data_IF_466724440385
#
_entry.id   IF_466724440385
#
_cell.length_a   1.000
_cell.length_b   1.000
_cell.length_c   1.000
_cell.angle_alpha   90.00
_cell.angle_beta   90.00
_cell.angle_gamma   90.00
#
_symmetry.space_group_name_H-M   'P 1'
#
loop_
_entity.id
_entity.type
_entity.pdbx_description
1 polymer ?
#
# COMPACT_ATOMS: atom_id res chain seq x y z
N UNK A 1 -35.37 -23.06 -15.62
CA UNK A 1 -35.09 -22.09 -14.90
C UNK A 1 -35.13 -22.03 -14.10
N UNK A 2 -33.91 -20.91 -13.32
CA UNK A 2 -33.58 -21.05 -12.52
C UNK A 2 -32.68 -21.25 -11.97
N UNK A 3 -31.28 -21.89 -13.22
CA UNK A 3 -30.60 -22.75 -13.01
C UNK A 3 -29.39 -21.76 -12.49
N UNK A 4 -28.03 -22.52 -12.07
CA UNK A 4 -26.43 -21.70 -12.02
C UNK A 4 -25.87 -22.59 -12.62
N UNK A 5 -25.44 -21.70 -14.00
CA UNK A 5 -24.34 -22.43 -14.52
C UNK A 5 -22.75 -21.72 -14.11
N UNK A 6 -21.97 -22.42 -13.61
CA UNK A 6 -20.33 -22.38 -13.18
C UNK A 6 -19.79 -22.76 -14.10
N UNK A 7 -19.07 -21.84 -15.10
CA UNK A 7 -17.78 -21.82 -15.88
C UNK A 7 -16.45 -21.60 -15.26
N UNK A 8 -15.60 -22.49 -15.76
CA UNK A 8 -14.42 -23.08 -14.95
C UNK A 8 -13.31 -22.38 -16.53
N UNK A 9 -12.72 -21.98 -16.21
CA UNK A 9 -11.62 -21.47 -17.38
C UNK A 9 -12.28 -20.62 -18.45
N UNK A 10 -13.18 -19.94 -18.41
CA UNK A 10 -14.65 -19.07 -18.89
C UNK A 10 -13.99 -18.53 -20.18
N UNK A 11 -12.82 -17.78 -20.11
CA UNK A 11 -12.04 -17.67 -21.43
C UNK A 11 -11.58 -18.38 -22.09
N UNK A 12 -11.77 -19.89 -22.39
CA UNK A 12 -12.08 -20.57 -23.80
C UNK A 12 -13.71 -20.23 -24.20
N UNK A 13 -14.49 -19.54 -23.60
CA UNK A 13 -15.68 -19.23 -23.97
C UNK A 13 -15.72 -18.36 -24.43
N UNK A 14 -14.99 -17.68 -23.70
CA UNK A 14 -15.50 -16.06 -23.90
C UNK A 14 -14.26 -15.08 -24.00
N UNK A 15 -13.58 -15.24 -24.75
CA UNK A 15 -11.82 -15.35 -24.79
C UNK A 15 -11.93 -13.58 -25.18
N UNK A 16 -10.86 -12.75 -25.05
CA UNK A 16 -10.48 -11.28 -25.55
C UNK A 16 -10.59 -11.67 -26.82
N UNK A 17 -11.58 -10.29 -27.47
CA UNK A 17 -11.74 -10.23 -29.02
C UNK A 17 -11.47 -8.92 -28.71
N UNK A 18 -10.88 -8.53 -30.43
CA UNK A 18 -10.66 -7.51 -30.92
C UNK A 18 -11.91 -5.81 -30.97
N UNK A 19 -12.30 -5.12 -31.93
CA UNK A 19 -13.27 -4.01 -31.35
C UNK A 19 -14.50 -4.96 -32.34
N UNK A 20 -14.86 -6.30 -32.74
CA UNK A 20 -15.54 -6.53 -33.75
C UNK A 20 -16.68 -6.38 -32.19
N UNK A 21 -18.33 -6.73 -33.19
CA UNK A 21 -19.32 -6.73 -32.50
C UNK A 21 -19.47 -8.31 -31.89
N UNK A 22 -20.01 -8.84 -30.77
CA UNK A 22 -19.60 -9.83 -29.85
C UNK A 22 -20.99 -10.43 -30.74
N UNK A 23 -20.18 -12.26 -30.77
CA UNK A 23 -20.94 -12.98 -31.54
C UNK A 23 -22.26 -13.26 -31.02
N UNK A 24 -23.66 -13.66 -31.53
CA UNK A 24 -24.59 -14.02 -30.91
C UNK A 24 -24.79 -14.85 -29.88
N UNK A 25 -23.88 -15.97 -29.42
CA UNK A 25 -24.00 -16.03 -28.10
C UNK A 25 -23.69 -15.75 -27.08
N UNK A 26 -23.08 -14.90 -27.12
CA UNK A 26 -22.04 -14.22 -26.28
C UNK A 26 -23.37 -12.66 -26.23
N UNK A 27 -24.00 -12.33 -27.17
CA UNK A 27 -25.24 -11.21 -26.45
C UNK A 27 -26.07 -11.59 -25.96
N UNK A 28 -26.68 -12.74 -26.49
CA UNK A 28 -28.06 -13.37 -25.69
C UNK A 28 -27.78 -13.12 -24.09
N UNK A 29 -26.43 -13.45 -23.43
CA UNK A 29 -26.08 -13.03 -21.51
C UNK A 29 -26.70 -12.07 -21.14
N UNK A 30 -26.94 -11.28 -22.12
CA UNK A 30 -27.72 -10.08 -21.15
C UNK A 30 -28.99 -10.33 -21.10
N UNK A 31 -29.78 -11.56 -21.57
CA UNK A 31 -30.96 -11.60 -21.51
C UNK A 31 -31.24 -13.12 -20.14
N UNK A 32 -30.07 -13.39 -19.96
CA UNK A 32 -30.37 -14.23 -18.59
C UNK A 32 -30.61 -14.16 -17.26
N UNK A 33 -31.02 -12.72 -17.01
CA UNK A 33 -31.66 -12.48 -15.99
C UNK A 33 -33.14 -12.46 -16.15
N UNK A 34 -33.76 -12.50 -17.14
CA UNK A 34 -35.09 -12.62 -17.56
C UNK A 34 -35.51 -14.08 -17.76
N UNK A 35 -34.50 -14.69 -17.38
CA UNK A 35 -34.94 -16.16 -17.18
C UNK A 35 -34.80 -17.05 -16.18
N UNK A 36 -34.12 -15.97 -15.09
CA UNK A 36 -33.90 -15.91 -13.81
C UNK A 36 -32.45 -17.16 -13.96
N UNK A 37 -31.71 -17.24 -14.56
CA UNK A 37 -30.25 -17.63 -14.54
C UNK A 37 -29.10 -16.86 -14.05
N UNK A 38 -28.56 -17.76 -13.15
CA UNK A 38 -27.28 -17.26 -12.88
C UNK A 38 -26.09 -17.54 -13.22
N UNK A 39 -24.88 -16.78 -13.62
CA UNK A 39 -23.60 -17.02 -14.33
C UNK A 39 -22.86 -17.34 -13.54
N UNK A 40 -21.95 -18.10 -13.20
CA UNK A 40 -20.66 -17.35 -12.68
C UNK A 40 -19.70 -17.81 -13.32
N UNK A 41 -18.56 -17.12 -13.44
CA UNK A 41 -17.91 -17.03 -14.04
C UNK A 41 -16.40 -17.23 -13.42
N UNK A 42 -15.61 -18.22 -13.77
CA UNK A 42 -13.76 -18.28 -13.32
C UNK A 42 -12.61 -17.60 -14.17
N UNK A 43 -12.05 -17.79 -13.82
CA UNK A 43 -10.71 -17.21 -14.42
C UNK A 43 -9.40 -16.45 -13.77
N UNK A 44 -8.55 -16.60 -13.96
CA UNK A 44 -6.85 -16.08 -13.48
C UNK A 44 -7.33 -14.64 -13.77
N UNK A 45 -7.67 -13.75 -14.80
CA UNK A 45 -7.65 -12.54 -14.68
C UNK A 45 -8.57 -12.17 -15.88
N UNK A 46 -9.95 -10.96 -15.36
CA UNK A 46 -10.75 -10.62 -15.73
C UNK A 46 -10.47 -9.75 -17.25
N UNK A 47 -8.99 -9.71 -17.63
CA UNK A 47 -8.61 -9.69 -18.86
C UNK A 47 -8.50 -10.12 -19.90
N UNK A 48 -8.18 -11.46 -19.67
CA UNK A 48 -8.46 -12.83 -20.23
C UNK A 48 -9.91 -12.88 -20.81
N UNK A 49 -11.37 -12.20 -20.42
CA UNK A 49 -12.34 -12.67 -20.67
C UNK A 49 -12.86 -10.88 -21.98
N UNK A 50 -14.08 -11.43 -22.45
CA UNK A 50 -14.59 -10.91 -23.26
C UNK A 50 -15.21 -9.78 -22.95
N UNK A 51 -14.69 -8.02 -23.25
CA UNK A 51 -15.03 -7.01 -23.13
C UNK A 51 -16.30 -6.56 -23.04
N UNK A 52 -17.20 -7.39 -23.66
CA UNK A 52 -18.76 -7.11 -23.49
C UNK A 52 -19.46 -8.03 -22.41
N UNK A 53 -18.75 -9.13 -22.11
CA UNK A 53 -18.61 -10.09 -20.99
C UNK A 53 -19.13 -9.40 -19.39
N UNK A 54 -17.25 -8.64 -19.87
CA UNK A 54 -17.09 -7.67 -18.37
C UNK A 54 -17.64 -6.69 -18.19
N UNK A 55 -18.76 -5.95 -19.00
CA UNK A 55 -19.55 -5.24 -18.91
C UNK A 55 -20.77 -5.33 -18.17
N UNK A 56 -21.28 -6.59 -18.44
CA UNK A 56 -22.28 -7.24 -18.17
C UNK A 56 -21.94 -7.71 -16.48
N UNK A 57 -21.07 -8.27 -16.00
CA UNK A 57 -20.65 -8.97 -14.52
C UNK A 57 -21.17 -7.57 -13.06
N UNK A 58 -21.94 -8.14 -12.54
CA UNK A 58 -22.06 -7.04 -11.55
C UNK A 58 -21.52 -7.14 -10.16
N UNK A 59 -20.86 -8.27 -9.96
CA UNK A 59 -20.44 -9.14 -8.77
C UNK A 59 -19.19 -9.38 -9.24
N UNK A 60 -17.87 -9.14 -9.08
CA UNK A 60 -16.52 -9.92 -9.15
C UNK A 60 -15.94 -10.04 -7.85
N UNK A 61 -15.39 -11.30 -7.49
CA UNK A 61 -14.84 -11.87 -5.92
C UNK A 61 -13.50 -12.64 -6.71
N UNK A 62 -12.14 -10.92 -6.29
CA UNK A 62 -10.86 -11.58 -6.18
C UNK A 62 -10.11 -12.78 -5.42
N UNK A 63 -9.70 -13.02 -5.62
CA UNK A 63 -9.34 -14.50 -4.55
C UNK A 63 -7.44 -13.77 -4.59
N UNK A 64 -6.69 -13.45 -3.48
CA UNK A 64 -5.40 -13.24 -3.44
C UNK A 64 -5.20 -14.01 -2.39
N UNK A 65 -3.86 -14.96 -2.89
CA UNK A 65 -3.17 -15.42 -1.50
C UNK A 65 -1.74 -14.71 -1.17
N UNK A 66 -1.77 -13.91 0.00
CA UNK A 66 -0.81 -13.24 0.86
C UNK A 66 0.08 -14.45 1.67
N UNK A 67 1.08 -13.79 1.79
CA UNK A 67 1.68 -14.32 2.93
C UNK A 67 1.26 -15.05 4.21
N UNK A 68 0.50 -14.60 4.98
CA UNK A 68 -0.17 -14.59 5.80
C UNK A 68 -1.87 -14.94 5.24
N UNK A 69 -2.33 -15.68 4.86
CA UNK A 69 -3.49 -16.34 4.59
C UNK A 69 -4.12 -15.77 3.20
N UNK A 70 -5.35 -15.95 2.80
CA UNK A 70 -6.18 -15.55 1.54
C UNK A 70 -7.07 -14.80 1.57
N UNK A 71 -7.13 -13.52 1.03
CA UNK A 71 -8.33 -12.97 0.89
C UNK A 71 -9.37 -12.47 -0.26
N UNK A 72 -10.37 -12.35 -0.18
CA UNK A 72 -11.66 -12.50 -1.15
C UNK A 72 -11.54 -10.94 -1.04
N UNK A 73 -11.61 -10.06 -2.47
CA UNK A 73 -12.13 -8.78 -2.48
C UNK A 73 -13.20 -8.47 -3.02
N UNK A 74 -14.37 -7.75 -2.65
CA UNK A 74 -15.28 -7.63 -3.88
C UNK A 74 -16.14 -6.35 -4.39
N UNK A 75 -15.94 -6.71 -5.90
CA UNK A 75 -16.51 -5.23 -6.67
C UNK A 75 -17.73 -5.25 -7.30
N UNK A 76 -18.61 -4.28 -7.22
CA UNK A 76 -19.70 -4.30 -7.56
C UNK A 76 -19.67 -3.78 -9.56
N UNK A 77 -18.15 -4.48 -10.35
CA UNK A 77 -18.31 -4.77 -11.75
C UNK A 77 -16.84 -5.41 -11.34
N UNK A 78 -17.01 -6.01 -13.02
CA UNK A 78 -15.70 -6.44 -13.37
C UNK A 78 -14.40 -5.51 -13.01
N UNK A 79 -13.39 -5.58 -12.43
CA UNK A 79 -12.07 -4.62 -12.48
C UNK A 79 -11.06 -5.65 -13.59
N UNK A 80 -10.51 -4.19 -14.41
CA UNK A 80 -9.39 -4.71 -15.10
C UNK A 80 -7.93 -4.52 -15.29
N UNK A 81 -7.91 -3.54 -13.47
CA UNK A 81 -6.69 -3.62 -13.10
C UNK A 81 -6.94 -3.31 -11.75
N UNK A 82 -6.07 -4.63 -10.72
CA UNK A 82 -6.24 -4.89 -9.24
C UNK A 82 -5.11 -4.10 -8.85
N UNK A 83 -5.05 -2.77 -8.91
CA UNK A 83 -4.30 -1.79 -8.26
C UNK A 83 -3.92 -2.29 -6.99
N UNK A 84 -2.76 -1.67 -6.14
CA UNK A 84 -2.98 -1.93 -4.91
C UNK A 84 -4.46 -0.42 -3.90
N UNK A 85 -4.45 0.52 -4.57
CA UNK A 85 -5.13 1.10 -4.41
C UNK A 85 -6.89 1.10 -4.43
N UNK A 86 -6.87 0.58 -5.44
CA UNK A 86 -8.30 -0.62 -5.69
C UNK A 86 -8.24 -1.52 -4.39
N UNK A 87 -7.69 -2.68 -4.12
CA UNK A 87 -7.58 -3.20 -3.45
C UNK A 87 -7.55 -2.75 -2.06
N UNK A 88 -7.19 -1.79 -1.63
CA UNK A 88 -7.23 -1.21 -0.53
C UNK A 88 -8.79 -0.48 -0.25
N UNK A 89 -9.20 -0.26 -1.40
CA UNK A 89 -10.85 0.59 -0.96
C UNK A 89 -11.82 -0.45 -1.11
N UNK A 90 -11.49 -1.82 -1.88
CA UNK A 90 -12.39 -2.68 -1.76
C UNK A 90 -12.57 -3.58 -0.57
N UNK A 91 -14.35 -3.48 0.13
CA UNK A 91 -14.57 -4.63 0.83
C UNK A 91 -14.01 -5.96 0.98
N UNK A 92 -13.07 -6.31 1.90
CA UNK A 92 -12.57 -7.74 2.01
C UNK A 92 -12.60 -8.07 3.25
N UNK A 93 -12.76 -9.86 2.85
CA UNK A 93 -12.95 -10.52 3.91
C UNK A 93 -11.52 -11.63 3.92
N UNK A 94 -11.40 -12.04 5.02
CA UNK A 94 -9.81 -13.06 4.88
C UNK A 94 -11.17 -14.62 4.49
N UNK A 95 -10.50 -15.08 4.15
CA UNK A 95 -11.31 -16.46 3.58
C UNK A 95 -10.78 -18.18 3.52
N UNK A 96 -11.12 -18.69 4.09
CA UNK A 96 -10.77 -19.78 4.72
C UNK A 96 -11.97 -20.73 3.99
N UNK A 97 -11.42 -22.12 3.15
CA UNK A 97 -12.41 -22.94 2.45
C UNK A 97 -13.07 -23.81 3.66
N UNK A 98 -14.01 -24.47 3.99
CA UNK A 98 -14.69 -25.01 4.69
C UNK A 98 -14.30 -26.38 4.29
N UNK A 99 -13.99 -27.11 5.31
CA UNK A 99 -13.67 -28.43 5.38
C UNK A 99 -14.84 -29.62 4.29
N UNK A 100 -15.81 -29.37 4.68
CA UNK A 100 -17.44 -29.91 4.01
C UNK A 100 -16.81 -30.09 2.72
N UNK A 101 -16.40 -28.53 1.76
CA UNK A 101 -16.30 -28.27 0.54
C UNK A 101 -15.22 -29.63 -0.47
N UNK A 102 -13.93 -30.00 0.41
CA UNK A 102 -13.03 -30.59 0.40
C UNK A 102 -13.57 -32.31 -0.23
N UNK A 103 -14.74 -32.77 0.41
CA UNK A 103 -15.14 -34.14 0.67
C UNK A 103 -16.02 -33.57 -0.80
N UNK A 104 -16.96 -32.90 -1.36
CA UNK A 104 -17.25 -32.55 -2.42
C UNK A 104 -16.35 -32.47 -3.76
N UNK A 105 -14.77 -32.22 -3.29
CA UNK A 105 -14.51 -32.07 -4.91
C UNK A 105 -12.85 -32.71 -4.72
N UNK A 106 -12.53 -33.30 -5.75
CA UNK A 106 -11.09 -34.12 -5.76
C UNK A 106 -10.22 -33.12 -6.35
N UNK A 107 -8.85 -32.57 -5.66
CA UNK A 107 -7.91 -31.85 -5.92
C UNK A 107 -6.94 -32.52 -6.91
N UNK A 108 -6.90 -32.07 -8.33
CA UNK A 108 -5.56 -32.53 -8.82
C UNK A 108 -4.47 -33.59 -8.25
N UNK A 109 -3.77 -34.27 -8.33
CA UNK A 109 -2.79 -35.10 -7.75
C UNK A 109 -1.67 -34.88 -8.19
N UNK A 110 -1.38 -33.46 -8.71
CA UNK A 110 0.01 -32.94 -9.53
C UNK A 110 0.21 -31.57 -8.16
N UNK A 111 0.72 -32.34 -6.71
CA UNK A 111 1.19 -31.66 -5.61
C UNK A 111 2.67 -30.85 -6.29
N UNK A 112 2.33 -29.98 -6.74
CA UNK A 112 3.47 -29.32 -6.58
C UNK A 112 3.24 -28.23 -5.54
N UNK A 113 4.18 -28.77 -4.66
CA UNK A 113 4.22 -27.90 -3.26
C UNK A 113 5.19 -27.11 -3.52
N UNK A 114 4.86 -25.73 -3.69
CA UNK A 114 5.97 -24.92 -3.59
C UNK A 114 6.47 -24.42 -2.22
N UNK A 115 7.48 -24.93 -2.17
CA UNK A 115 8.56 -25.14 -0.92
C UNK A 115 8.90 -23.56 -0.37
N UNK A 116 8.12 -22.89 0.53
CA UNK A 116 8.13 -21.83 1.02
C UNK A 116 9.77 -21.93 1.84
N UNK A 117 10.94 -20.91 1.10
CA UNK A 117 12.20 -21.01 1.69
C UNK A 117 12.24 -19.89 3.14
N UNK A 118 11.88 -20.59 3.78
CA UNK A 118 12.33 -19.80 5.22
C UNK A 118 13.66 -18.86 4.79
N UNK A 119 13.19 -17.91 5.40
CA UNK A 119 13.74 -16.22 5.14
C UNK A 119 15.05 -16.88 6.18
N UNK A 120 16.51 -16.46 5.91
CA UNK A 120 17.52 -16.58 6.75
C UNK A 120 17.39 -16.05 8.06
N UNK A 121 17.06 -15.24 8.24
CA UNK A 121 16.66 -14.62 9.34
C UNK A 121 16.30 -15.31 10.63
N UNK A 122 15.50 -16.22 10.15
CA UNK A 122 14.40 -17.14 11.11
C UNK A 122 16.03 -18.24 11.73
N UNK A 123 16.79 -18.82 11.08
CA UNK A 123 17.81 -19.26 11.02
C UNK A 123 19.06 -18.46 11.88
N UNK A 124 19.68 -17.52 11.37
CA UNK A 124 20.02 -16.68 12.70
C UNK A 124 20.07 -15.88 13.98
N UNK A 125 18.54 -15.71 14.07
CA UNK A 125 17.76 -15.16 15.28
C UNK A 125 17.99 -16.47 16.53
N UNK A 126 18.06 -17.01 16.04
CA UNK A 126 18.26 -17.91 17.88
C UNK A 126 19.58 -18.08 17.95
N UNK A 127 20.86 -17.87 17.01
CA UNK A 127 22.13 -17.94 16.84
C UNK A 127 22.60 -16.51 17.81
N UNK A 128 22.01 -15.26 16.91
CA UNK A 128 21.87 -14.27 17.98
C UNK A 128 21.25 -14.06 19.39
N UNK A 129 20.45 -14.23 19.85
CA UNK A 129 20.18 -14.76 21.05
C UNK A 129 20.94 -15.66 21.98
N UNK A 130 21.48 -16.50 21.80
CA UNK A 130 22.76 -17.16 22.26
C UNK A 130 24.13 -16.02 22.69
N UNK A 131 24.33 -15.57 21.22
CA UNK A 131 25.73 -14.82 21.37
C UNK A 131 24.89 -13.64 22.61
N UNK A 132 23.82 -13.17 22.27
CA UNK A 132 23.43 -11.88 23.45
C UNK A 132 23.82 -12.09 24.66
N UNK A 133 23.09 -13.75 24.85
CA UNK A 133 22.65 -14.27 26.48
C UNK A 133 24.04 -14.31 26.85
N UNK A 134 25.30 -14.57 26.03
CA UNK A 134 26.92 -15.30 27.15
C UNK A 134 27.58 -13.96 26.73
N UNK A 135 27.30 -12.45 26.26
CA UNK A 135 27.63 -11.64 26.41
C UNK A 135 27.26 -11.10 27.84
N UNK A 136 25.51 -11.11 27.92
CA UNK A 136 25.78 -10.21 28.83
C UNK A 136 25.68 -11.21 30.40
N UNK A 137 25.94 -12.84 30.19
CA UNK A 137 26.57 -13.25 31.27
C UNK A 137 27.58 -12.93 31.68
N UNK A 138 28.71 -12.88 30.44
CA UNK A 138 29.91 -12.22 31.16
C UNK A 138 30.05 -10.71 31.54
N UNK A 139 29.08 -9.87 31.19
CA UNK A 139 29.27 -8.54 31.78
C UNK A 139 28.65 -8.65 33.38
N UNK A 140 28.06 -9.62 33.36
CA UNK A 140 27.09 -9.76 34.71
C UNK A 140 27.91 -10.38 35.29
N UNK A 141 28.83 -11.33 35.32
CA UNK A 141 29.60 -12.03 35.95
C UNK A 141 30.67 -11.33 37.22
N UNK A 142 31.58 -10.79 36.80
CA UNK A 142 32.50 -10.05 37.43
C UNK A 142 31.63 -9.43 38.52
N UNK A 143 30.34 -8.41 38.26
CA UNK A 143 29.66 -7.63 39.44
C UNK A 143 28.95 -8.73 40.52
N UNK A 144 28.37 -9.77 39.51
CA UNK A 144 27.82 -10.66 40.68
C UNK A 144 28.94 -11.28 41.60
N UNK A 145 30.01 -11.68 41.10
CA UNK A 145 31.37 -12.07 42.17
C UNK A 145 31.84 -10.93 43.36
N UNK A 146 31.93 -9.50 42.61
CA UNK A 146 32.06 -8.52 43.38
C UNK A 146 30.75 -7.96 44.52
N UNK A 147 29.80 -8.14 44.12
CA UNK A 147 28.85 -8.21 45.40
C UNK A 147 28.72 -8.99 46.22
N UNK A 148 29.20 -10.62 45.87
CA UNK A 148 29.35 -11.54 46.63
C UNK A 148 30.29 -11.63 47.65
N UNK A 149 31.12 -10.99 46.95
CA UNK A 149 32.60 -10.81 48.00
C UNK A 149 33.04 -9.50 48.97
N UNK A 150 31.92 -8.55 48.49
CA UNK A 150 31.91 -7.31 49.08
C UNK A 150 30.68 -7.91 50.26
N UNK A 151 30.04 -8.34 50.35
CA UNK A 151 29.29 -8.58 51.39
C UNK A 151 29.48 -9.64 52.38
N UNK A 152 31.09 -9.98 52.63
CA UNK A 152 31.91 -10.96 53.53
C UNK A 152 32.37 -9.83 54.05
N UNK A 153 33.12 -8.72 54.36
CA UNK A 153 33.89 -8.08 54.73
C UNK A 153 32.97 -6.93 55.55
N UNK A 154 33.17 -6.34 56.96
CA UNK A 154 32.76 -5.47 57.45
C UNK A 154 33.72 -4.11 57.12
N UNK A 155 32.60 -3.25 57.05
CA UNK A 155 33.22 -1.29 57.19
C UNK A 155 33.58 -1.27 58.37
N UNK A 156 34.92 -0.10 58.47
CA UNK A 156 34.76 0.82 59.11
C UNK A 156 34.96 2.32 57.84
N UNK A 157 34.07 3.31 58.45
CA UNK A 157 34.12 4.30 58.04
C UNK A 157 35.21 5.59 58.54
N UNK A 158 35.53 6.01 57.52
CA UNK A 158 36.58 7.39 58.04
C UNK A 158 36.28 8.87 56.76
N UNK A 159 36.19 9.56 57.33
CA UNK A 159 35.55 11.14 57.14
C UNK A 159 36.73 12.02 56.64
N UNK A 160 36.64 12.55 55.08
CA UNK A 160 37.47 13.71 55.36
C UNK A 160 36.27 15.12 54.30
N UNK A 161 36.38 16.05 54.58
CA UNK A 161 35.83 17.46 54.47
C UNK A 161 36.21 18.55 53.90
N UNK A 162 35.62 19.45 53.35
CA UNK A 162 36.26 21.08 52.80
C UNK A 162 37.12 21.01 51.19
N UNK A 163 36.25 21.67 50.88
CA UNK A 163 35.71 23.12 50.60
C UNK A 163 35.35 23.91 49.19
N UNK A 164 34.68 24.77 48.89
CA UNK A 164 34.80 25.49 48.03
C UNK A 164 35.39 26.19 46.80
N UNK A 165 34.84 26.66 45.92
CA UNK A 165 35.47 27.97 45.60
C UNK A 165 34.35 28.82 44.38
N UNK A 166 34.51 29.85 44.18
CA UNK A 166 33.46 30.57 43.75
C UNK A 166 33.87 30.95 42.35
N UNK A 167 32.65 31.60 41.60
CA UNK A 167 32.35 32.52 40.52
C UNK A 167 33.25 32.69 39.32
N UNK A 168 32.59 32.57 37.90
CA UNK A 168 33.63 33.41 36.62
C UNK A 168 31.92 33.25 35.76
N UNK A 169 31.41 34.56 36.02
CA UNK A 169 30.86 35.03 34.90
C UNK A 169 31.53 35.60 33.68
N UNK A 170 31.28 34.69 32.24
CA UNK A 170 31.55 35.63 31.36
C UNK A 170 30.45 36.02 29.95
N UNK A 171 29.68 35.88 29.67
CA UNK A 171 29.33 36.99 28.03
C UNK A 171 29.61 35.21 27.39
N UNK A 172 27.83 35.26 27.08
CA UNK A 172 27.89 34.64 25.56
C UNK A 172 27.65 35.32 24.83
N UNK A 173 28.73 35.31 23.71
CA UNK A 173 29.00 35.93 22.63
C UNK A 173 28.15 35.24 21.29
N UNK A 174 27.05 35.83 20.58
CA UNK A 174 26.45 35.38 19.74
C UNK A 174 27.36 35.37 18.40
N UNK A 175 27.75 34.25 18.06
CA UNK A 175 28.06 33.84 17.08
C UNK A 175 27.47 33.16 15.98
N UNK A 176 26.56 33.92 14.69
CA UNK A 176 26.06 33.05 13.80
C UNK A 176 27.28 32.59 12.93
N UNK A 177 27.55 31.40 13.36
CA UNK A 177 28.20 29.87 12.78
C UNK A 177 27.00 29.66 11.64
N UNK A 178 27.11 30.38 10.42
CA UNK A 178 27.58 29.88 9.41
C UNK A 178 26.88 28.36 8.95
N UNK A 179 25.76 27.85 8.27
CA UNK A 179 25.75 26.37 7.48
C UNK A 179 26.80 25.89 6.83
N UNK A 180 26.73 24.48 6.96
CA UNK A 180 27.64 23.85 6.07
C UNK A 180 28.89 23.78 6.80
N UNK A 181 28.71 22.80 8.32
CA UNK A 181 30.35 21.41 8.31
C UNK A 181 29.49 20.37 9.01
N UNK A 182 29.81 19.33 7.94
CA UNK A 182 29.39 18.18 8.41
C UNK A 182 31.31 17.90 8.72
N UNK A 183 31.80 17.88 10.13
CA UNK A 183 32.35 17.50 10.55
C UNK A 183 32.15 16.53 11.65
N UNK A 184 32.93 15.17 11.54
CA UNK A 184 32.30 14.22 12.30
C UNK A 184 33.35 14.61 13.56
N UNK A 185 32.98 14.90 14.45
CA UNK A 185 33.45 14.92 15.48
C UNK A 185 32.74 14.08 16.71
N UNK A 186 33.00 12.84 17.71
CA UNK A 186 32.02 11.97 17.67
C UNK A 186 30.65 12.16 18.86
N UNK A 187 29.88 11.63 18.20
CA UNK A 187 28.55 11.34 19.37
C UNK A 187 29.15 11.96 20.52
N UNK A 188 27.98 12.72 21.02
CA UNK A 188 28.09 13.42 22.65
C UNK A 188 26.79 12.67 23.11
N UNK A 189 26.92 12.09 24.27
CA UNK A 189 25.55 11.70 25.07
C UNK A 189 24.32 13.06 24.67
N UNK A 190 24.62 14.23 24.70
CA UNK A 190 23.67 15.06 24.58
C UNK A 190 23.26 15.27 23.24
N UNK A 191 23.42 14.45 22.03
CA UNK A 191 22.75 14.76 21.07
C UNK A 191 21.81 13.40 20.93
N UNK A 192 21.47 12.60 21.48
CA UNK A 192 20.31 11.87 22.26
C UNK A 192 19.02 12.63 23.07
N UNK A 193 19.11 13.82 23.51
CA UNK A 193 17.92 14.59 24.22
C UNK A 193 17.52 15.34 23.23
N UNK A 194 16.07 15.01 23.52
CA UNK A 194 14.78 15.79 22.56
C UNK A 194 14.81 17.10 22.69
N UNK A 195 14.97 18.10 21.40
CA UNK A 195 14.52 19.32 21.98
C UNK A 195 13.22 19.55 21.86
N UNK A 196 12.42 19.01 22.23
CA UNK A 196 11.07 18.90 22.08
C UNK A 196 10.65 18.00 23.45
N UNK A 197 9.89 18.27 23.59
CA UNK A 197 9.41 17.10 25.29
C UNK A 197 8.05 16.32 24.45
N UNK A 198 8.39 14.98 24.87
CA UNK A 198 7.45 14.21 23.94
C UNK A 198 8.12 14.11 22.70
N UNK A 199 8.50 14.37 22.14
CA UNK A 199 9.33 13.83 20.49
C UNK A 199 10.44 14.21 20.40
N UNK A 200 10.80 12.37 20.94
CA UNK A 200 12.01 11.80 20.75
C UNK A 200 12.51 11.99 19.31
N UNK A 201 11.77 11.77 18.25
CA UNK A 201 12.24 12.43 16.97
C UNK A 201 13.26 13.55 16.87
N UNK A 202 12.95 14.16 17.56
CA UNK A 202 13.49 15.96 17.38
C UNK A 202 14.89 16.14 18.21
N UNK A 203 15.64 14.84 18.59
CA UNK A 203 16.86 14.70 18.88
C UNK A 203 17.76 15.35 17.80
N UNK A 204 18.92 15.74 18.14
CA UNK A 204 19.86 16.18 16.98
C UNK A 204 20.95 15.15 16.64
N UNK A 205 20.89 13.76 16.45
CA UNK A 205 21.18 12.67 15.95
C UNK A 205 20.47 12.77 15.15
N UNK A 206 18.68 12.65 15.16
CA UNK A 206 18.16 12.44 13.48
C UNK A 206 18.54 13.51 12.58
N UNK A 207 18.63 14.84 12.81
CA UNK A 207 18.95 16.06 11.85
C UNK A 207 19.42 15.47 10.84
N UNK A 208 20.54 14.74 10.26
CA UNK A 208 21.16 14.42 8.68
C UNK A 208 19.97 13.48 8.46
N UNK A 209 18.89 12.81 8.97
CA UNK A 209 17.78 12.17 8.52
C UNK A 209 16.49 12.80 8.38
N UNK A 210 16.12 14.35 9.09
CA UNK A 210 14.59 14.40 8.86
C UNK A 210 15.18 15.82 7.83
N UNK A 211 14.95 15.59 7.10
CA UNK A 211 14.72 16.39 5.52
C UNK A 211 12.94 16.37 5.17
N UNK A 212 12.36 18.01 5.74
CA UNK A 212 10.67 18.28 4.86
C UNK A 212 10.83 17.56 3.42
N UNK A 213 10.16 16.97 3.17
CA UNK A 213 9.58 16.61 1.94
C UNK A 213 9.06 17.39 1.68
N UNK A 214 7.81 17.98 2.24
CA UNK A 214 6.74 19.33 1.68
C UNK A 214 6.45 20.25 2.53
N UNK A 215 6.06 21.50 2.30
CA UNK A 215 6.60 22.59 3.78
C UNK A 215 4.74 22.35 4.40
N UNK A 216 4.74 22.95 5.56
CA UNK A 216 2.81 22.71 5.82
C UNK A 216 2.17 24.50 5.51
N UNK A 217 1.48 24.31 4.67
CA UNK A 217 0.97 25.34 3.84
C UNK A 217 -0.68 25.38 4.23
N UNK A 218 -0.78 26.80 4.53
CA UNK A 218 -2.87 27.17 5.04
C UNK A 218 -3.17 26.87 3.32
N UNK A 219 -3.88 25.90 3.48
CA UNK A 219 -5.08 25.98 2.00
C UNK A 219 -6.17 26.35 2.59
N UNK A 220 -6.68 26.66 3.18
CA UNK A 220 -8.07 27.01 3.71
C UNK A 220 -8.44 27.38 5.09
N UNK A 221 -8.96 28.19 5.49
CA UNK A 221 -9.64 28.78 6.54
C UNK A 221 -11.42 28.93 6.89
N UNK A 222 -11.23 28.29 7.73
CA UNK A 222 -13.15 28.90 8.18
C UNK A 222 -12.94 29.72 9.50
N UNK A 223 -13.68 30.45 9.37
CA UNK A 223 -14.02 31.85 10.35
C UNK A 223 -15.86 31.16 10.83
N UNK A 224 -15.64 31.41 11.85
CA UNK A 224 -17.09 31.18 12.70
C UNK A 224 -17.16 32.00 13.86
N UNK A 225 -18.34 32.27 14.30
CA UNK A 225 -18.64 33.75 14.97
C UNK A 225 -17.36 33.92 16.03
N UNK A 226 -16.92 32.52 16.83
CA UNK A 226 -16.46 32.62 17.84
C UNK A 226 -14.63 32.07 17.72
N UNK A 227 -14.33 31.62 16.53
CA UNK A 227 -13.18 31.16 16.26
C UNK A 227 -12.79 31.30 14.80
N UNK A 228 -11.59 31.47 14.24
CA UNK A 228 -10.96 31.18 13.05
C UNK A 228 -9.73 30.12 13.11
N UNK A 229 -10.11 29.13 12.37
CA UNK A 229 -9.11 27.98 11.98
C UNK A 229 -8.73 27.83 10.83
N UNK A 230 -7.21 27.56 10.42
CA UNK A 230 -6.88 27.38 9.50
C UNK A 230 -6.17 25.72 9.21
N UNK A 231 -6.05 25.23 7.78
CA UNK A 231 -5.71 23.89 7.73
C UNK A 231 -5.15 24.12 6.71
N UNK A 232 -4.07 22.85 6.88
CA UNK A 232 -3.26 22.27 5.74
C UNK A 232 -3.70 21.92 4.89
N UNK A 233 -3.32 21.17 3.90
CA UNK A 233 -3.39 20.07 2.68
C UNK A 233 -3.85 18.75 3.24
N UNK A 234 -3.06 18.12 4.41
CA UNK A 234 -3.47 16.84 4.97
C UNK A 234 -4.59 17.45 6.05
N UNK A 235 -5.24 18.04 6.06
CA UNK A 235 -6.64 19.17 6.93
C UNK A 235 -6.08 18.68 8.38
N UNK A 236 -4.88 19.19 8.31
CA UNK A 236 -4.25 19.20 10.05
C UNK A 236 -4.44 20.69 10.38
N UNK A 237 -5.22 20.79 11.39
CA UNK A 237 -5.59 22.31 12.23
C UNK A 237 -3.59 22.91 11.99
N UNK A 238 -3.81 24.46 11.95
CA UNK A 238 -2.45 25.34 11.27
C UNK A 238 -3.08 26.61 12.48
N UNK A 239 -1.80 27.11 14.01
CA UNK A 239 -2.20 27.93 14.81
C UNK A 239 -1.78 28.99 14.11
N UNK A 240 -2.58 29.97 14.13
CA UNK A 240 -2.62 31.09 12.86
C UNK A 240 -3.14 32.20 13.96
N UNK A 241 -2.63 33.83 13.56
CA UNK A 241 -3.26 34.87 14.53
C UNK A 241 -5.09 34.93 13.74
N UNK A 242 -5.54 35.27 14.24
CA UNK A 242 -7.08 35.57 13.91
C UNK A 242 -7.13 36.72 12.52
N UNK A 243 -6.06 37.32 12.91
CA UNK A 243 -5.65 38.68 11.54
C UNK A 243 -5.69 37.88 10.58
N UNK A 244 -4.61 36.88 10.22
CA UNK A 244 -4.01 36.48 9.35
C UNK A 244 -5.23 35.80 9.46
N UNK A 245 -5.76 34.75 9.16
CA UNK A 245 -6.94 33.77 8.52
C UNK A 245 -8.61 34.75 8.07
N UNK A 246 -8.79 36.05 8.81
CA UNK A 246 -8.99 36.77 7.83
C UNK A 246 -8.75 37.68 6.90
N UNK A 247 -7.34 38.02 6.57
CA UNK A 247 -6.93 38.05 5.80
C UNK A 247 -6.86 37.39 4.14
N UNK A 248 -6.60 36.02 4.93
CA UNK A 248 -6.80 34.73 4.27
C UNK A 248 -8.01 34.33 3.40
N UNK A 249 -8.97 34.65 4.32
CA UNK A 249 -10.58 34.25 3.41
C UNK A 249 -10.74 36.01 2.78
N UNK A 250 -10.21 36.99 2.59
CA UNK A 250 -10.82 38.24 2.05
C UNK A 250 -10.27 38.17 0.36
N UNK A 251 -8.52 38.06 0.69
CA UNK A 251 -7.54 38.01 0.01
C UNK A 251 -7.05 36.90 -1.26
N UNK A 252 -7.28 35.65 -0.52
CA UNK A 252 -6.87 34.32 -0.67
C UNK A 252 -4.90 35.01 -0.15
N UNK A 253 -4.36 33.66 -0.38
CA UNK A 253 -3.29 33.12 -0.75
C UNK A 253 -2.31 32.89 -1.92
N UNK A 254 -1.29 33.27 -2.85
CA UNK A 254 -1.15 32.47 -4.12
C UNK A 254 0.09 31.75 -3.54
N UNK A 255 -0.13 30.39 -3.91
CA UNK A 255 0.57 29.57 -3.67
C UNK A 255 1.86 29.34 -4.32
N UNK A 256 3.40 29.77 -3.96
CA UNK A 256 4.31 29.65 -4.61
C UNK A 256 4.84 28.41 -5.02
N UNK A 257 4.20 27.40 -4.40
CA UNK A 257 5.05 25.56 -4.29
C UNK A 257 3.99 25.23 -5.65
N UNK A 258 2.47 25.62 -5.67
CA UNK A 258 2.02 24.55 -6.57
C UNK A 258 2.03 24.79 -8.20
N UNK A 259 3.20 23.79 -8.74
CA UNK A 259 3.10 23.40 -9.94
C UNK A 259 2.03 23.50 -11.05
N UNK A 260 1.76 24.76 -11.80
CA UNK A 260 0.42 24.42 -12.78
C UNK A 260 1.35 23.36 -13.77
N UNK A 261 0.16 21.70 -12.93
CA UNK A 261 0.73 20.40 -14.06
C UNK A 261 -0.24 21.17 -15.26
N UNK A 262 0.66 21.61 -15.81
CA UNK A 262 0.07 21.41 -17.62
C UNK A 262 -0.84 20.83 -18.03
N UNK A 263 -2.27 20.47 -17.76
CA UNK A 263 -3.18 19.66 -17.86
C UNK A 263 -2.59 19.19 -19.81
N UNK A 264 -2.30 17.93 -19.64
CA UNK A 264 -2.13 17.24 -20.94
C UNK A 264 -3.14 16.72 -21.64
N UNK A 265 -3.23 18.08 -22.10
CA UNK A 265 -4.56 18.34 -23.54
C UNK A 265 -4.73 16.81 -23.83
N UNK A 266 -4.94 15.43 -23.67
CA UNK A 266 -5.42 14.54 -24.48
C UNK A 266 -5.75 15.04 -25.95
N UNK A 267 -4.92 15.29 -27.42
CA UNK A 267 -5.06 15.86 -28.47
C UNK A 267 -6.39 15.11 -28.59
N UNK A 268 -7.44 16.39 -28.77
CA UNK A 268 -8.40 15.90 -29.44
C UNK A 268 -9.04 15.46 -30.65
N UNK A 269 -9.21 14.30 -30.80
CA UNK A 269 -8.70 13.67 -32.18
C UNK A 269 -8.66 14.07 -33.40
N UNK A 270 -7.78 14.70 -34.25
CA UNK A 270 -8.29 15.92 -35.57
C UNK A 270 -9.27 14.62 -36.27
N UNK A 271 -9.96 15.01 -36.68
CA UNK A 271 -11.03 14.52 -37.67
C UNK A 271 -9.78 14.35 -39.04
N UNK A 272 -9.78 13.39 -39.26
CA UNK A 272 -9.34 13.20 -40.50
C UNK A 272 -10.50 13.03 -41.70
N UNK A 273 -10.56 13.61 -42.45
CA UNK A 273 -11.12 14.20 -43.84
C UNK A 273 -11.13 12.65 -44.73
N UNK A 274 -12.44 12.27 -45.08
CA UNK A 274 -12.52 11.30 -45.80
C UNK A 274 -11.28 11.04 -46.86
N UNK A 275 -10.71 9.43 -47.30
CA UNK A 275 -10.55 9.10 -48.63
C UNK A 275 -11.31 7.93 -48.72
N UNK A 276 -12.11 8.15 -49.89
CA UNK A 276 -13.31 6.80 -50.26
C UNK A 276 -11.88 6.09 -50.95
N UNK A 277 -12.24 4.90 -49.85
CA UNK A 277 -11.61 3.84 -50.48
C UNK A 277 -12.84 3.26 -51.58
N UNK A 278 -12.51 2.72 -52.83
CA UNK A 278 -12.80 2.27 -53.69
C UNK A 278 -13.06 0.58 -53.46
N UNK A 279 -13.92 0.26 -53.32
CA UNK A 279 -13.71 -1.32 -52.91
C UNK A 279 -14.51 -1.55 -54.56
N UNK A 280 -13.46 -2.71 -55.05
CA UNK A 280 -12.86 -3.57 -55.99
C UNK A 280 -13.59 -5.15 -55.64
N UNK A 281 -15.19 -5.36 -55.84
CA UNK A 281 -15.52 -6.75 -55.81
C UNK A 281 -14.45 -7.32 -56.54
N UNK A 282 -14.13 -8.85 -55.94
CA UNK A 282 -13.56 -9.92 -56.35
C UNK A 282 -14.27 -11.15 -55.75
N UNK A 283 -15.34 -11.41 -56.43
CA UNK A 283 -15.72 -12.43 -56.48
C UNK A 283 -15.10 -13.87 -55.97
N UNK A 284 -15.16 -14.85 -55.08
CA UNK A 284 -14.10 -15.74 -54.58
C UNK A 284 -15.20 -16.53 -53.61
N UNK A 285 -15.57 -18.26 -54.12
CA UNK A 285 -16.21 -19.05 -53.89
C UNK A 285 -16.07 -19.18 -52.47
N UNK A 286 -16.65 -19.46 -51.17
CA UNK A 286 -17.02 -19.68 -49.99
C UNK A 286 -16.15 -20.84 -49.87
N UNK A 287 -15.42 -20.39 -48.47
CA UNK A 287 -14.13 -21.78 -48.47
C UNK A 287 -14.72 -22.80 -47.36
N UNK A 288 -14.77 -23.95 -47.69
CA UNK A 288 -15.29 -25.29 -47.21
C UNK A 288 -15.97 -24.71 -45.55
N UNK A 289 -16.72 -25.07 -44.83
CA UNK A 289 -17.26 -25.29 -43.89
C UNK A 289 -16.13 -26.86 -42.95
N UNK A 290 -15.56 -26.68 -42.22
CA UNK A 290 -14.68 -27.79 -41.46
C UNK A 290 -15.34 -27.75 -40.08
N UNK A 291 -16.56 -28.14 -40.48
CA UNK A 291 -17.71 -29.03 -38.81
C UNK A 291 -16.83 -30.36 -38.86
N UNK A 292 -16.46 -30.88 -37.80
CA UNK A 292 -16.81 -32.54 -37.92
C UNK A 292 -17.98 -32.45 -37.31
N UNK A 293 -18.97 -33.43 -37.25
CA UNK A 293 -20.44 -33.94 -37.55
C UNK A 293 -20.11 -34.32 -36.32
N UNK A 294 -21.33 -33.99 -35.26
CA UNK A 294 -21.91 -35.35 -34.45
C UNK A 294 -21.03 -35.98 -33.30
N UNK A 295 -21.10 -35.62 -32.03
CA UNK A 295 -20.57 -36.21 -30.81
C UNK A 295 -21.77 -37.05 -30.07
N UNK A 296 -22.22 -38.23 -30.20
CA UNK A 296 -23.19 -39.03 -29.32
C UNK A 296 -22.83 -39.22 -28.57
N UNK A 297 -23.89 -38.98 -27.34
CA UNK A 297 -22.84 -39.42 -25.69
C UNK A 297 -23.26 -41.16 -25.28
N UNK A 298 -22.64 -41.66 -25.00
CA UNK A 298 -23.36 -43.11 -24.86
C UNK A 298 -23.86 -43.12 -23.38
N UNK A 299 -24.55 -44.44 -23.39
CA UNK A 299 -25.33 -44.79 -22.55
C UNK A 299 -24.77 -45.19 -21.60
#
# INVERSE_FOLDING_TARGET
EGAVLIVDECDYIYPLRGPKAPPPYVQTLKELRHYGFTLILITQNALMLDSYVRRLVATHWHIERRALGTKIYEFSSAQESLSETALKLAPSIPYKPDKRTFKLYKSASIHIKHKKKLHIAFKIFPIIVIVAGILVYKALKPAYEAVNKATKEEVPAETVNAEQTENGIMQKNVTFASANSASQIGIKDDDFIPRLPDHPESAPIYDGLRRPVNLQQVVACIKTDKTCNCYSEQATLIKVSRTYCESFLKNGKFDNYRQKSLAVQSPKGAEAKGRTAKVYDVGGEAPLNLMPERYTPAK
#
